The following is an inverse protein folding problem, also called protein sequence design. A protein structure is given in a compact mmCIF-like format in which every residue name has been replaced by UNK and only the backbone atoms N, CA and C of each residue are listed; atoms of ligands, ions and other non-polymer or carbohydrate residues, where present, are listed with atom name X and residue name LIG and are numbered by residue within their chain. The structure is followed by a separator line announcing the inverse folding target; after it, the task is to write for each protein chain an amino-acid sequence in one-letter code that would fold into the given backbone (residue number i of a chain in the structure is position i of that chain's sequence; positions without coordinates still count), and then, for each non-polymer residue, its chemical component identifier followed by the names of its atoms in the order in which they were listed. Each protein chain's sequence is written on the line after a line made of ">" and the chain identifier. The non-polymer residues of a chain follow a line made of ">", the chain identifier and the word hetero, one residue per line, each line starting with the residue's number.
data_IF_633343061207
#
_entry.id   IF_633343061207
#
_cell.length_a   1.000
_cell.length_b   1.000
_cell.length_c   1.000
_cell.angle_alpha   90.00
_cell.angle_beta   90.00
_cell.angle_gamma   90.00
#
_symmetry.space_group_name_H-M   'P 1'
#
loop_
_entity.id
_entity.type
_entity.pdbx_description
1 polymer ?
#
# COMPACT_ATOMS: atom_id res chain seq x y z
N UNK A 1 -33.25 31.19 15.22
CA UNK A 1 -32.47 31.35 14.30
C UNK A 1 -32.21 29.88 13.80
N UNK A 2 -32.73 29.41 12.55
CA UNK A 2 -32.84 28.10 11.86
C UNK A 2 -31.18 28.30 11.28
N UNK A 3 -30.15 27.50 11.66
CA UNK A 3 -29.08 27.34 11.19
C UNK A 3 -29.84 26.48 10.00
N UNK A 4 -29.09 27.31 8.92
CA UNK A 4 -28.90 26.67 7.46
C UNK A 4 -27.73 26.26 7.11
N UNK A 5 -28.00 24.63 7.54
CA UNK A 5 -26.47 23.81 7.60
C UNK A 5 -26.31 23.78 6.09
N UNK A 6 -25.51 24.27 5.45
CA UNK A 6 -24.63 24.14 3.86
C UNK A 6 -24.42 22.75 4.34
N UNK A 7 -24.68 21.59 3.27
CA UNK A 7 -24.06 20.64 3.62
C UNK A 7 -23.73 20.74 2.14
N UNK A 8 -22.01 20.78 2.59
CA UNK A 8 -20.93 20.36 1.07
C UNK A 8 -20.64 19.10 1.38
N UNK A 9 -20.38 18.49 -0.40
CA UNK A 9 -19.97 17.30 0.07
C UNK A 9 -18.40 17.26 -0.51
N UNK A 10 -17.25 16.91 0.12
CA UNK A 10 -16.11 16.68 -0.10
C UNK A 10 -15.78 15.56 -0.96
N UNK A 11 -15.33 15.33 -2.21
CA UNK A 11 -14.66 14.14 -2.85
C UNK A 11 -13.27 14.19 -3.06
N UNK A 12 -13.33 12.93 -2.40
CA UNK A 12 -11.50 12.46 -2.31
C UNK A 12 -11.52 11.03 -3.63
N UNK A 13 -10.42 11.37 -4.19
CA UNK A 13 -9.70 10.43 -4.94
C UNK A 13 -8.65 9.61 -4.61
N UNK A 14 -8.50 8.41 -4.00
CA UNK A 14 -7.36 8.19 -3.33
C UNK A 14 -7.16 6.61 -3.33
N UNK A 15 -5.89 6.35 -3.86
CA UNK A 15 -5.11 4.67 -3.77
C UNK A 15 -5.81 3.60 -2.42
N UNK A 16 -6.40 2.69 -3.39
CA UNK A 16 -6.96 1.45 -1.93
C UNK A 16 -6.43 1.03 -0.79
N UNK A 17 -5.16 1.44 -1.19
CA UNK A 17 -4.35 0.84 0.53
C UNK A 17 -4.56 2.55 1.37
N UNK A 18 -4.30 3.60 0.78
CA UNK A 18 -4.84 4.71 1.61
C UNK A 18 -6.10 4.99 2.33
N UNK A 19 -7.37 4.43 1.68
CA UNK A 19 -8.43 4.45 1.52
C UNK A 19 -8.55 2.96 2.64
N UNK A 20 -7.64 2.08 2.59
CA UNK A 20 -7.89 0.94 3.85
C UNK A 20 -7.32 1.02 5.06
N UNK A 21 -6.15 1.91 5.11
CA UNK A 21 -5.25 2.10 6.06
C UNK A 21 -4.96 3.27 6.72
N UNK A 22 -4.91 4.42 5.84
CA UNK A 22 -4.54 5.62 6.33
C UNK A 22 -5.84 6.72 6.87
N UNK A 23 -6.96 6.50 5.75
CA UNK A 23 -7.92 7.21 5.62
C UNK A 23 -8.95 7.21 6.89
N UNK A 24 -9.05 5.54 7.28
CA UNK A 24 -10.44 5.33 8.26
C UNK A 24 -10.36 6.25 10.02
N UNK A 25 -9.16 6.36 10.65
CA UNK A 25 -9.28 6.94 11.43
C UNK A 25 -9.45 8.83 11.22
N UNK A 26 -8.92 9.07 10.13
CA UNK A 26 -8.99 10.41 9.63
C UNK A 26 -10.30 10.86 9.43
N UNK A 27 -11.18 9.98 8.51
CA UNK A 27 -11.96 10.27 8.36
C UNK A 27 -13.34 10.41 9.28
N UNK A 28 -13.27 9.45 10.13
CA UNK A 28 -13.80 9.14 11.39
C UNK A 28 -13.99 10.69 12.14
N UNK A 29 -12.55 11.34 12.42
CA UNK A 29 -12.10 12.27 13.25
C UNK A 29 -12.66 13.65 12.38
N UNK A 30 -11.95 13.28 11.16
CA UNK A 30 -12.65 14.76 10.58
C UNK A 30 -14.56 15.27 10.48
N UNK A 31 -15.16 13.77 10.39
CA UNK A 31 -16.72 13.66 10.10
C UNK A 31 -17.20 14.18 11.80
N UNK A 32 -16.57 13.72 12.47
CA UNK A 32 -17.23 14.14 13.97
C UNK A 32 -16.97 15.73 14.45
N UNK A 33 -15.91 16.25 13.88
CA UNK A 33 -15.65 17.84 14.24
C UNK A 33 -16.42 18.50 12.72
N UNK A 34 -16.80 17.76 11.59
CA UNK A 34 -17.66 18.39 10.60
C UNK A 34 -18.55 17.92 10.27
N UNK A 35 -19.77 18.29 10.76
CA UNK A 35 -20.90 16.94 11.09
C UNK A 35 -22.32 17.72 9.87
N UNK A 36 -21.46 18.65 9.53
CA UNK A 36 -22.50 19.42 8.01
C UNK A 36 -21.65 18.92 6.91
N UNK A 37 -21.10 17.79 6.94
CA UNK A 37 -19.82 17.72 5.53
C UNK A 37 -19.95 16.41 5.06
N UNK A 38 -20.43 15.84 4.29
CA UNK A 38 -20.80 14.37 3.36
C UNK A 38 -19.32 14.65 2.66
N UNK A 39 -18.12 13.30 2.94
CA UNK A 39 -17.04 12.50 2.67
C UNK A 39 -17.25 11.59 1.55
N UNK A 40 -17.32 11.69 0.21
CA UNK A 40 -16.98 10.85 -0.48
C UNK A 40 -15.99 10.36 -0.77
N UNK A 41 -15.46 9.07 -0.99
CA UNK A 41 -14.12 8.28 -1.22
C UNK A 41 -14.27 7.66 -2.15
N UNK A 42 -13.93 8.06 -3.40
CA UNK A 42 -13.60 7.02 -4.38
C UNK A 42 -11.91 6.50 -4.33
N UNK A 43 -12.38 4.71 -4.89
CA UNK A 43 -10.66 4.25 -4.69
C UNK A 43 -10.07 4.33 -6.14
N UNK A 44 -9.27 4.82 -6.50
CA UNK A 44 -8.38 4.35 -8.03
C UNK A 44 -6.91 4.03 -7.75
N UNK A 45 -6.36 3.09 -8.32
CA UNK A 45 -4.95 3.39 -8.57
C UNK A 45 -4.35 3.94 -9.59
N UNK A 46 -5.04 3.62 -10.61
CA UNK A 46 -4.55 4.70 -11.53
C UNK A 46 -3.87 6.47 -11.29
N UNK A 47 -3.37 6.38 -12.31
CA UNK A 47 -3.26 8.30 -11.73
C UNK A 47 -4.36 8.39 -13.07
N UNK A 48 -5.00 9.65 -12.46
CA UNK A 48 -6.42 10.28 -13.21
C UNK A 48 -6.03 12.22 -12.87
N UNK A 49 -6.46 12.63 -13.63
CA UNK A 49 -6.89 13.95 -13.67
C UNK A 49 -7.47 14.57 -12.42
N UNK A 50 -7.13 14.24 -11.19
CA UNK A 50 -8.21 14.60 -10.25
C UNK A 50 -9.38 15.43 -10.49
N UNK A 51 -8.88 16.76 -10.87
CA UNK A 51 -10.11 18.06 -11.08
C UNK A 51 -10.79 17.65 -12.01
N UNK A 52 -10.44 17.45 -12.97
CA UNK A 52 -10.74 16.64 -14.72
C UNK A 52 -11.94 15.93 -14.33
N UNK A 53 -11.79 14.81 -13.07
CA UNK A 53 -12.47 14.05 -12.59
C UNK A 53 -13.90 14.25 -11.95
N UNK A 54 -13.74 15.79 -11.13
CA UNK A 54 -15.02 16.34 -10.22
C UNK A 54 -14.55 15.66 -9.05
N UNK A 55 -13.30 15.80 -9.06
CA UNK A 55 -12.80 15.20 -7.30
C UNK A 55 -12.43 16.75 -7.09
N UNK A 56 -12.48 16.90 -5.60
CA UNK A 56 -11.79 18.24 -5.05
C UNK A 56 -10.22 18.23 -4.58
N UNK A 57 -9.76 16.94 -4.32
CA UNK A 57 -8.67 16.31 -3.69
C UNK A 57 -8.21 14.77 -4.32
N UNK A 58 -7.37 14.72 -4.35
CA UNK A 58 -6.76 13.04 -5.26
C UNK A 58 -5.52 12.94 -3.88
N UNK A 59 -5.01 11.81 -3.30
CA UNK A 59 -4.06 11.40 -2.16
C UNK A 59 -3.54 10.67 -3.73
N UNK A 60 -1.68 10.40 -3.29
CA UNK A 60 -1.14 10.04 -4.54
C UNK A 60 0.21 10.05 -3.82
N UNK A 61 0.95 8.99 -4.04
CA UNK A 61 2.49 8.68 -3.90
C UNK A 61 3.90 9.07 -4.57
N UNK A 62 4.20 10.35 -3.99
CA UNK A 62 5.67 10.90 -4.74
C UNK A 62 5.41 11.63 -6.79
N UNK A 63 4.11 11.52 -6.58
CA UNK A 63 4.44 11.60 -8.48
C UNK A 63 4.89 13.47 -8.13
N UNK A 64 4.33 13.68 -9.41
CA UNK A 64 4.27 14.99 -10.12
C UNK A 64 3.25 15.74 -9.84
N UNK A 65 3.36 17.08 -9.35
CA UNK A 65 2.20 17.81 -8.87
C UNK A 65 1.93 18.45 -9.90
N UNK A 66 0.74 18.87 -10.31
CA UNK A 66 0.59 19.98 -11.58
C UNK A 66 0.58 20.99 -11.15
N UNK A 67 0.79 22.01 -11.90
CA UNK A 67 1.35 23.29 -11.44
C UNK A 67 0.11 24.03 -10.66
N UNK A 68 -0.83 24.19 -10.35
CA UNK A 68 -2.05 24.66 -10.20
C UNK A 68 -2.70 23.57 -8.71
N UNK A 69 -1.78 22.57 -8.43
CA UNK A 69 -1.87 21.85 -7.02
C UNK A 69 -0.66 22.46 -5.60
N UNK A 70 -1.55 22.15 -4.71
CA UNK A 70 -1.00 22.32 -3.54
C UNK A 70 -0.79 20.89 -2.81
N UNK A 71 0.27 20.49 -2.77
CA UNK A 71 0.45 19.04 -1.81
C UNK A 71 0.43 19.22 -0.61
N UNK A 72 -0.26 18.56 0.19
CA UNK A 72 -0.19 18.55 2.02
C UNK A 72 0.25 17.27 2.49
N UNK A 73 1.30 16.84 3.16
CA UNK A 73 1.58 15.68 3.54
C UNK A 73 0.06 14.62 4.05
N UNK A 74 -0.18 13.65 4.10
CA UNK A 74 -1.03 13.16 4.55
C UNK A 74 0.00 11.60 4.87
N UNK A 75 -0.56 11.31 6.58
CA UNK A 75 0.16 10.30 7.01
C UNK A 75 1.51 9.94 7.51
N UNK A 76 2.33 9.11 7.51
CA UNK A 76 3.71 8.96 8.18
C UNK A 76 4.36 9.18 7.25
N UNK A 77 5.56 10.05 8.04
CA UNK A 77 6.85 10.73 6.62
C UNK A 77 7.49 9.81 5.93
N UNK A 78 7.79 9.03 6.80
CA UNK A 78 8.55 7.50 6.02
C UNK A 78 7.59 6.35 5.80
N UNK A 79 7.78 5.49 4.81
CA UNK A 79 6.76 4.41 4.21
C UNK A 79 8.82 4.04 3.76
N UNK A 80 7.94 2.59 4.04
CA UNK A 80 9.06 1.49 3.68
C UNK A 80 8.14 0.06 3.27
N UNK A 81 8.63 -0.29 2.06
CA UNK A 81 8.26 -1.59 1.61
C UNK A 81 9.17 -2.99 2.34
N UNK A 82 8.34 -3.86 2.73
CA UNK A 82 9.01 -5.36 3.23
C UNK A 82 8.56 -6.26 3.18
N UNK A 83 9.43 -7.58 2.69
CA UNK A 83 9.03 -9.07 2.63
C UNK A 83 8.77 -9.59 3.61
N UNK A 84 7.90 -10.68 3.92
CA UNK A 84 6.95 -11.31 4.50
C UNK A 84 7.07 -12.61 3.85
N UNK A 85 7.08 -13.70 5.02
CA UNK A 85 6.30 -15.13 4.94
C UNK A 85 5.75 -15.38 5.89
N UNK A 86 4.98 -16.78 5.75
CA UNK A 86 4.27 -17.60 6.88
C UNK A 86 5.34 -17.95 7.31
N UNK A 87 5.23 -18.46 8.78
CA UNK A 87 6.51 -19.57 9.87
C UNK A 87 6.78 -21.08 8.96
N UNK A 88 5.71 -20.83 8.19
CA UNK A 88 5.18 -22.29 7.41
C UNK A 88 5.79 -22.78 6.05
N UNK A 89 5.69 -21.50 5.69
CA UNK A 89 6.51 -21.48 4.14
C UNK A 89 7.78 -21.54 4.55
N UNK A 90 8.35 -20.71 5.45
CA UNK A 90 9.69 -20.54 5.57
C UNK A 90 10.29 -22.17 6.15
N UNK A 91 9.52 -22.61 7.24
CA UNK A 91 10.23 -23.63 7.28
C UNK A 91 10.72 -24.64 6.78
N UNK A 92 9.82 -24.94 5.16
CA UNK A 92 9.66 -26.00 4.29
C UNK A 92 10.50 -25.28 3.14
N UNK A 93 10.75 -23.99 2.88
CA UNK A 93 11.64 -23.55 1.86
C UNK A 93 13.03 -23.01 2.32
N UNK A 94 13.47 -22.53 3.29
CA UNK A 94 14.37 -21.92 4.00
C UNK A 94 13.98 -20.24 4.22
N UNK A 95 15.08 -19.35 4.83
CA UNK A 95 14.94 -18.11 5.04
C UNK A 95 15.83 -17.40 3.50
N UNK A 96 15.23 -16.86 2.97
CA UNK A 96 16.21 -15.78 1.70
C UNK A 96 17.07 -14.73 2.92
N UNK A 97 18.44 -14.71 2.81
CA UNK A 97 19.40 -14.09 3.10
C UNK A 97 19.81 -13.04 1.65
N UNK A 98 20.04 -13.02 0.77
CA UNK A 98 20.01 -12.37 0.22
C UNK A 98 18.58 -11.79 -1.41
N UNK A 99 18.41 -10.68 -1.63
CA UNK A 99 16.87 -10.83 -2.65
C UNK A 99 17.21 -11.32 -3.76
N UNK A 100 18.17 -11.87 -4.41
CA UNK A 100 18.12 -13.08 -5.28
C UNK A 100 17.59 -13.92 -5.10
N UNK A 101 18.02 -14.43 -3.61
CA UNK A 101 17.12 -15.96 -3.16
C UNK A 101 15.72 -16.21 -3.59
N UNK A 102 15.19 -14.83 -3.75
CA UNK A 102 13.93 -14.70 -4.32
C UNK A 102 13.29 -15.15 -5.60
N UNK A 103 14.45 -15.58 -6.56
CA UNK A 103 14.32 -16.08 -7.18
C UNK A 103 13.40 -17.62 -7.44
N UNK A 104 14.08 -18.03 -6.17
CA UNK A 104 14.08 -19.57 -6.07
C UNK A 104 12.59 -19.94 -5.16
N UNK A 105 12.42 -18.65 -4.36
CA UNK A 105 11.00 -18.93 -3.61
C UNK A 105 9.82 -18.83 -5.01
N UNK A 106 9.16 -18.70 -4.12
CA UNK A 106 7.40 -18.70 -4.75
C UNK A 106 7.01 -17.17 -4.11
N UNK A 107 6.59 -16.22 -4.84
CA UNK A 107 6.16 -14.93 -4.50
C UNK A 107 4.60 -14.43 -5.00
N UNK A 108 4.50 -13.68 -3.89
CA UNK A 108 3.22 -13.35 -4.57
C UNK A 108 3.04 -12.08 -4.83
N UNK A 109 2.58 -12.01 -6.53
CA UNK A 109 2.86 -10.94 -7.26
C UNK A 109 1.82 -9.93 -7.06
N UNK A 110 1.90 -8.73 -7.38
CA UNK A 110 0.98 -7.18 -7.51
C UNK A 110 0.71 -6.73 -8.88
N UNK A 111 0.22 -6.92 -9.17
CA UNK A 111 -0.25 -6.39 -11.22
C UNK A 111 -0.87 -5.20 -10.21
N UNK A 112 -0.57 -4.33 -10.85
CA UNK A 112 -1.27 -3.03 -11.31
C UNK A 112 -2.44 -2.70 -11.97
N UNK A 113 -3.71 -2.15 -11.89
CA UNK A 113 -4.37 -1.89 -13.44
C UNK A 113 -3.73 -1.34 -15.04
N UNK A 114 -2.63 -0.44 -14.37
CA UNK A 114 -2.04 -0.93 -15.82
C UNK A 114 -1.39 -2.11 -16.76
N UNK A 115 -1.76 -2.81 -16.32
CA UNK A 115 -1.20 -4.61 -16.63
C UNK A 115 -0.01 -4.31 -16.52
N UNK A 116 1.39 -3.65 -15.23
CA UNK A 116 2.81 -3.83 -14.95
C UNK A 116 2.32 -4.43 -13.89
N UNK A 117 3.11 -5.99 -13.56
CA UNK A 117 4.06 -6.13 -12.68
C UNK A 117 4.67 -5.77 -11.45
N UNK A 118 4.38 -5.31 -10.45
CA UNK A 118 5.06 -4.61 -9.35
C UNK A 118 6.72 -5.26 -9.36
N UNK A 119 7.21 -4.85 -10.03
CA UNK A 119 9.18 -5.22 -9.67
C UNK A 119 9.31 -4.92 -8.03
N UNK A 120 9.70 -5.57 -7.51
CA UNK A 120 10.37 -5.77 -5.76
C UNK A 120 11.63 -4.84 -5.70
N UNK A 121 11.90 -3.70 -4.97
CA UNK A 121 13.13 -2.64 -4.65
C UNK A 121 13.57 -3.32 -3.34
N UNK A 122 14.96 -3.90 -3.76
CA UNK A 122 15.66 -3.47 -2.57
C UNK A 122 16.88 -2.93 -2.04
N UNK A 123 17.22 -2.00 -1.39
CA UNK A 123 18.84 -1.29 -0.97
C UNK A 123 19.74 -1.50 0.23
N UNK A 124 20.58 -2.34 -0.45
CA UNK A 124 21.58 -2.27 1.32
C UNK A 124 22.81 -1.07 0.53
N UNK A 125 23.42 -0.72 1.61
CA UNK A 125 24.65 0.79 1.62
C UNK A 125 24.62 0.74 0.30
N UNK A 126 23.79 1.13 -0.47
CA UNK A 126 24.09 2.36 -1.53
C UNK A 126 23.72 0.58 -2.64
N UNK A 127 23.74 -0.13 -2.49
CA UNK A 127 23.39 -1.07 -3.54
C UNK A 127 21.84 -1.40 -3.78
N UNK A 128 21.45 -1.11 -5.10
CA UNK A 128 20.30 -1.51 -5.23
C UNK A 128 19.85 -2.91 -5.84
N UNK A 129 18.78 -3.48 -5.83
CA UNK A 129 18.52 -5.19 -6.56
C UNK A 129 17.44 -5.44 -6.41
N UNK A 130 16.67 -4.83 -7.79
CA UNK A 130 15.59 -5.17 -8.19
C UNK A 130 14.97 -6.84 -8.73
N UNK A 131 13.86 -7.00 -8.40
CA UNK A 131 13.14 -8.47 -8.26
C UNK A 131 11.84 -8.83 -9.24
N UNK A 132 11.80 -8.78 -10.28
CA UNK A 132 10.78 -9.49 -10.85
C UNK A 132 9.81 -10.57 -9.82
N UNK A 133 9.09 -10.45 -8.94
CA UNK A 133 8.55 -11.71 -8.30
C UNK A 133 7.75 -13.16 -9.40
N UNK A 134 7.88 -13.80 -9.30
CA UNK A 134 7.27 -15.44 -9.70
C UNK A 134 7.03 -16.22 -8.68
N UNK A 135 5.05 -16.65 -8.73
CA UNK A 135 4.59 -17.86 -7.70
C UNK A 135 3.13 -18.48 -8.64
N UNK A 136 2.64 -18.58 -7.85
CA UNK A 136 1.09 -19.50 -8.08
C UNK A 136 -0.16 -17.87 -7.99
N UNK A 137 0.47 -17.22 -7.72
CA UNK A 137 -0.65 -15.69 -7.18
C UNK A 137 -0.14 -14.64 -8.05
N UNK A 138 -1.07 -14.01 -8.96
CA UNK A 138 -1.01 -12.50 -9.08
C UNK A 138 -1.94 -12.17 -9.51
N UNK A 139 -2.31 -11.01 -8.11
CA UNK A 139 -3.28 -10.11 -7.87
C UNK A 139 -3.36 -8.97 -7.81
N UNK A 140 -4.52 -7.94 -7.92
CA UNK A 140 -4.52 -6.02 -8.22
C UNK A 140 -4.98 -6.30 -6.62
N UNK A 141 -5.51 -7.06 -5.94
CA UNK A 141 -6.03 -6.95 -4.32
C UNK A 141 -5.06 -7.26 -3.22
N UNK A 142 -4.11 -6.42 -1.83
CA UNK A 142 -3.56 -6.52 -1.27
C UNK A 142 -4.05 -7.60 -0.05
N UNK A 143 -5.07 -7.79 0.14
CA UNK A 143 -5.99 -8.24 0.98
C UNK A 143 -6.04 -9.54 0.74
N UNK A 144 -6.55 -10.51 -0.69
CA UNK A 144 -6.24 -11.81 -1.36
C UNK A 144 -4.86 -11.53 -1.31
N UNK A 145 -4.15 -11.00 -1.51
CA UNK A 145 -2.05 -11.35 -1.42
C UNK A 145 -1.87 -11.34 0.37
N UNK A 146 -2.33 -10.82 0.91
CA UNK A 146 -2.04 -11.17 2.31
C UNK A 146 -2.44 -12.29 3.21
N UNK A 147 -3.37 -12.71 2.13
CA UNK A 147 -4.37 -13.70 3.28
C UNK A 147 -3.17 -15.07 1.98
N UNK A 148 -2.78 -15.30 0.84
CA UNK A 148 -2.34 -16.37 0.30
C UNK A 148 -0.95 -16.08 0.64
N UNK A 149 -0.19 -15.29 1.52
CA UNK A 149 1.33 -15.25 2.20
C UNK A 149 1.14 -15.87 3.14
N UNK A 150 -0.38 -15.54 4.14
CA UNK A 150 -0.51 -16.09 5.39
C UNK A 150 -0.95 -17.54 5.46
N UNK A 151 -1.18 -17.93 4.15
CA UNK A 151 -1.69 -19.82 3.70
C UNK A 151 -0.25 -19.98 3.52
N UNK A 152 0.88 -19.73 3.39
CA UNK A 152 2.18 -20.72 3.00
C UNK A 152 2.26 -20.45 1.58
N UNK A 153 1.76 -19.70 0.65
CA UNK A 153 1.65 -19.86 -1.05
C UNK A 153 2.60 -18.20 -1.10
N UNK A 154 3.92 -18.30 -0.61
CA UNK A 154 4.86 -18.15 -1.17
C UNK A 154 5.30 -16.65 -0.04
N UNK A 155 6.14 -15.43 -0.71
CA UNK A 155 6.80 -14.41 -0.02
C UNK A 155 6.21 -13.32 -0.53
N UNK A 156 5.34 -12.34 0.11
CA UNK A 156 4.97 -10.91 0.17
C UNK A 156 5.92 -10.03 0.37
N UNK A 157 5.69 -8.85 -0.63
CA UNK A 157 6.25 -7.78 -0.66
C UNK A 157 5.38 -6.46 -0.53
N UNK A 158 4.82 -5.30 0.23
CA UNK A 158 4.19 -4.35 -0.27
C UNK A 158 4.64 -3.77 1.41
N UNK A 159 3.94 -2.70 1.45
CA UNK A 159 3.86 -1.59 2.56
C UNK A 159 3.88 -2.48 3.89
N UNK A 160 4.95 -1.55 5.35
CA UNK A 160 4.98 -2.24 6.40
C UNK A 160 3.84 -2.13 7.28
N UNK A 161 2.99 -0.84 7.16
CA UNK A 161 1.69 -0.35 7.95
C UNK A 161 0.64 -1.95 7.63
N UNK A 162 1.04 -1.95 6.11
CA UNK A 162 -0.20 -3.50 5.81
C UNK A 162 0.51 -4.36 5.84
N UNK A 163 1.35 -4.99 5.93
CA UNK A 163 2.16 -6.30 6.80
C UNK A 163 1.90 -6.30 8.58
N UNK A 164 2.03 -5.09 8.85
CA UNK A 164 2.22 -4.85 10.69
C UNK A 164 1.89 -5.79 11.23
N UNK A 165 -0.07 -5.87 11.16
CA UNK A 165 -0.81 -6.96 12.01
C UNK A 165 0.00 -8.26 12.11
N UNK A 166 -0.02 -8.50 10.80
CA UNK A 166 0.20 -10.32 10.28
C UNK A 166 1.40 -10.35 11.24
N UNK A 167 2.33 -9.37 11.06
CA UNK A 167 3.66 -9.82 11.55
C UNK A 167 3.71 -9.50 13.38
N UNK A 168 2.96 -8.67 13.71
CA UNK A 168 2.71 -8.54 14.81
C UNK A 168 1.72 -10.05 15.81
N UNK A 169 1.14 -10.13 14.89
CA UNK A 169 0.41 -12.00 15.67
C UNK A 169 0.52 -12.81 15.05
N UNK A 170 2.38 -12.47 14.58
CA UNK A 170 3.24 -13.67 14.21
C UNK A 170 2.65 -14.63 12.62
N UNK A 171 1.81 -14.25 12.14
CA UNK A 171 1.02 -15.00 10.98
C UNK A 171 2.27 -14.52 9.93
N UNK A 172 3.10 -13.45 9.91
CA UNK A 172 3.83 -13.71 8.68
C UNK A 172 5.47 -13.31 9.59
N UNK A 173 6.52 -13.54 8.89
CA UNK A 173 7.60 -13.18 9.76
C UNK A 173 8.60 -12.55 8.49
N UNK A 174 8.89 -11.34 8.92
CA UNK A 174 9.46 -10.72 8.23
C UNK A 174 11.22 -11.43 7.39
N UNK A 175 11.40 -11.05 6.70
CA UNK A 175 12.59 -11.51 5.56
C UNK A 175 13.53 -10.41 4.90
N UNK A 176 14.71 -10.60 5.16
CA UNK A 176 15.50 -9.25 4.12
C UNK A 176 15.94 -8.05 4.55
N UNK A 177 15.28 -8.09 5.83
CA UNK A 177 15.36 -6.45 6.87
C UNK A 177 16.21 -5.47 6.91
N UNK A 178 18.12 -5.97 6.14
CA UNK A 178 18.59 -5.34 5.74
C UNK A 178 18.49 -4.69 4.26
N UNK A 179 17.61 -5.22 3.96
CA UNK A 179 17.21 -4.93 2.46
C UNK A 179 15.79 -3.99 2.17
N UNK A 180 15.31 -3.54 3.20
CA UNK A 180 14.76 -2.78 3.11
C UNK A 180 14.45 -1.64 2.45
N UNK A 181 13.70 -1.17 1.81
CA UNK A 181 13.74 0.46 0.86
C UNK A 181 12.78 1.36 1.61
N UNK A 182 13.64 2.63 2.46
CA UNK A 182 12.22 3.44 3.13
C UNK A 182 12.29 4.64 1.91
N UNK A 183 11.46 5.23 1.92
CA UNK A 183 10.77 6.57 1.05
C UNK A 183 10.16 7.20 1.57
#
# INVERSE_FOLDING_TARGET
>A
FRRVLFRSTLRLNVPTIVAQRVLPPLASRFLRTHPGITLEITTNDTFIDVLAAGFDAGVRYDESIARDMIAVPLGPRMQRFVAAASPGYLAEHGVPKHPTDLLQHACVGHRFPSGVLAAWGFVRKGKAVKITPSGPLIASMLDLELHAAESGLGVIYTFDEYLRPSIDKGTLVPVLEDWWQSF
#
